data_IF_460682390222
#
_entry.id   IF_460682390222
#
_cell.length_a   1.000
_cell.length_b   1.000
_cell.length_c   1.000
_cell.angle_alpha   90.00
_cell.angle_beta   90.00
_cell.angle_gamma   90.00
#
_symmetry.space_group_name_H-M   'P 1'
#
loop_
_entity.id
_entity.type
_entity.pdbx_description
1 polymer ?
#
# COMPACT_ATOMS: atom_id res chain seq x y z
N UNK A 1 42.62 -3.83 -9.82
CA UNK A 1 41.84 -3.71 -10.06
C UNK A 1 41.11 -4.79 -8.78
N UNK A 2 40.50 -3.02 -7.90
CA UNK A 2 39.38 -3.58 -6.81
C UNK A 2 38.16 -4.29 -7.35
N UNK A 3 37.98 -5.17 -6.47
CA UNK A 3 36.58 -5.79 -6.44
C UNK A 3 35.43 -4.76 -5.43
N UNK A 4 35.10 -4.37 -5.74
CA UNK A 4 34.18 -3.45 -4.69
C UNK A 4 32.86 -4.15 -4.79
N UNK A 5 32.50 -5.26 -4.62
CA UNK A 5 31.54 -5.29 -4.00
C UNK A 5 31.11 -4.33 -3.13
N UNK A 6 29.80 -3.84 -3.31
CA UNK A 6 29.02 -3.08 -2.53
C UNK A 6 28.41 -3.82 -1.43
N UNK A 7 28.49 -3.88 -0.04
CA UNK A 7 28.44 -4.47 0.82
C UNK A 7 27.24 -3.33 1.13
N UNK A 8 25.92 -3.58 0.53
CA UNK A 8 25.19 -2.29 0.38
C UNK A 8 24.14 -3.24 1.65
N UNK A 9 24.42 -3.30 3.05
CA UNK A 9 23.68 -3.60 4.26
C UNK A 9 22.61 -2.40 4.94
N UNK A 10 21.46 -2.61 4.87
CA UNK A 10 20.96 -1.53 6.31
C UNK A 10 22.38 -1.95 7.44
N UNK A 11 22.44 -0.61 7.96
CA UNK A 11 23.17 -0.77 9.27
C UNK A 11 22.35 -1.94 10.39
N UNK A 12 23.51 -2.72 10.78
CA UNK A 12 22.71 -3.24 11.71
C UNK A 12 22.46 -3.04 13.45
N UNK A 13 21.19 -2.65 13.66
CA UNK A 13 20.81 -2.26 15.03
C UNK A 13 20.67 -3.10 15.85
N UNK A 14 21.41 -1.99 17.32
CA UNK A 14 21.48 -2.75 18.49
C UNK A 14 21.04 -2.18 19.61
N UNK A 15 21.16 -2.78 20.50
CA UNK A 15 20.10 -2.70 21.89
C UNK A 15 21.01 -2.73 23.08
N UNK A 16 20.87 -2.30 24.16
CA UNK A 16 21.33 -2.00 25.26
C UNK A 16 21.68 -3.78 26.34
N UNK A 17 22.55 -4.20 26.54
CA UNK A 17 22.47 -5.87 27.61
C UNK A 17 21.91 -5.17 28.20
N UNK A 18 21.28 -6.36 29.42
CA UNK A 18 20.31 -5.85 30.18
C UNK A 18 21.30 -5.55 31.41
N UNK A 19 23.11 -5.71 31.11
CA UNK A 19 23.68 -5.39 32.49
C UNK A 19 24.15 -3.59 32.31
N UNK A 20 23.77 -2.98 30.72
CA UNK A 20 24.15 -1.65 30.39
C UNK A 20 25.88 -1.97 29.75
N UNK A 21 26.29 -2.83 29.88
CA UNK A 21 27.75 -2.61 29.65
C UNK A 21 28.36 -2.97 28.11
N UNK A 22 27.38 -3.89 27.32
CA UNK A 22 27.37 -4.09 25.66
C UNK A 22 26.32 -3.40 25.06
N UNK A 23 26.87 -3.47 23.53
CA UNK A 23 25.73 -3.47 22.72
C UNK A 23 25.29 -4.82 22.33
N UNK A 24 24.07 -5.32 22.10
CA UNK A 24 24.00 -6.87 21.44
C UNK A 24 22.99 -6.27 19.73
N UNK A 25 23.55 -7.10 19.08
CA UNK A 25 23.13 -6.90 17.52
C UNK A 25 21.42 -7.26 17.62
N UNK A 26 20.61 -7.07 16.86
CA UNK A 26 19.36 -6.96 16.58
C UNK A 26 19.07 -8.09 15.15
N UNK A 27 18.12 -8.35 14.74
CA UNK A 27 18.21 -9.10 13.67
C UNK A 27 17.32 -8.58 12.59
N UNK A 28 17.96 -8.45 11.57
CA UNK A 28 17.68 -7.43 10.34
C UNK A 28 16.42 -8.22 9.94
N UNK A 29 16.34 -9.07 9.83
CA UNK A 29 15.39 -10.08 8.87
C UNK A 29 13.87 -9.47 8.05
N UNK A 30 13.07 -8.24 8.89
CA UNK A 30 11.90 -7.50 8.74
C UNK A 30 12.45 -6.88 8.01
N UNK A 31 13.16 -5.95 8.30
CA UNK A 31 13.92 -4.63 7.24
C UNK A 31 14.03 -4.78 6.26
N UNK A 32 14.46 -6.20 5.58
CA UNK A 32 15.00 -6.69 4.47
C UNK A 32 13.68 -7.15 3.84
N UNK A 33 12.37 -7.78 4.22
CA UNK A 33 11.55 -8.54 3.50
C UNK A 33 10.21 -7.79 3.86
N UNK A 34 10.19 -6.55 4.32
CA UNK A 34 8.70 -5.71 4.41
C UNK A 34 7.88 -5.81 3.03
N UNK A 35 8.83 -5.24 1.98
CA UNK A 35 8.20 -4.75 0.80
C UNK A 35 8.13 -6.11 -0.29
N UNK A 36 8.29 -7.64 0.08
CA UNK A 36 8.58 -8.69 -0.45
C UNK A 36 7.69 -9.61 -0.07
N UNK A 37 6.97 -9.08 1.32
CA UNK A 37 5.64 -9.97 1.85
C UNK A 37 4.50 -9.57 1.41
N UNK A 38 3.82 -10.63 1.00
CA UNK A 38 1.95 -10.87 0.96
C UNK A 38 1.36 -12.25 1.56
N UNK A 39 0.38 -11.44 2.17
CA UNK A 39 -0.83 -12.55 2.87
C UNK A 39 -1.61 -13.19 1.98
N UNK A 40 -1.54 -14.38 1.79
CA UNK A 40 -2.50 -15.06 0.62
C UNK A 40 -3.40 -15.44 1.84
N UNK A 41 -5.01 -15.20 1.30
CA UNK A 41 -5.79 -15.82 2.15
C UNK A 41 -5.74 -17.35 1.80
N UNK A 42 -6.28 -18.35 3.29
CA UNK A 42 -6.88 -19.80 3.27
C UNK A 42 -7.83 -20.33 3.49
N UNK A 43 -8.78 -21.04 3.27
CA UNK A 43 -9.66 -21.35 3.92
C UNK A 43 -9.66 -22.10 5.33
N UNK A 44 -8.37 -22.53 5.93
CA UNK A 44 -7.96 -22.66 7.05
C UNK A 44 -7.25 -21.93 7.62
N UNK A 45 -5.80 -21.36 6.95
CA UNK A 45 -5.28 -20.43 7.66
C UNK A 45 -4.27 -19.92 6.22
N UNK A 46 -3.54 -18.84 6.24
CA UNK A 46 -3.63 -17.29 5.43
C UNK A 46 -1.86 -18.35 5.41
N UNK A 47 -1.75 -18.09 4.16
CA UNK A 47 0.02 -18.29 3.85
C UNK A 47 0.50 -16.62 3.71
N UNK A 48 1.76 -17.44 4.21
CA UNK A 48 2.97 -15.78 4.21
C UNK A 48 3.69 -16.03 2.94
N UNK A 49 3.42 -15.26 1.74
CA UNK A 49 4.10 -15.18 0.59
C UNK A 49 5.63 -14.61 0.42
N UNK A 50 6.46 -14.96 0.79
CA UNK A 50 7.88 -14.14 0.59
C UNK A 50 8.54 -14.50 -1.15
N UNK A 51 8.50 -13.14 -1.37
CA UNK A 51 8.67 -13.32 -2.65
C UNK A 51 10.78 -12.92 -2.77
N UNK A 52 10.63 -14.02 -4.04
CA UNK A 52 12.86 -13.75 -3.77
C UNK A 52 13.04 -12.00 -4.49
N UNK A 53 14.42 -11.64 -4.58
CA UNK A 53 14.69 -10.13 -4.72
C UNK A 53 14.67 -9.91 -6.21
N UNK A 54 15.13 -11.30 -6.74
CA UNK A 54 15.55 -11.03 -8.30
C UNK A 54 14.34 -11.29 -9.04
N UNK A 55 13.30 -11.51 -8.39
CA UNK A 55 12.22 -11.37 -9.52
C UNK A 55 10.73 -10.73 -8.62
N UNK A 56 11.19 -10.00 -7.46
CA UNK A 56 10.04 -8.98 -6.86
C UNK A 56 10.74 -7.23 -7.71
N UNK A 57 9.76 -6.43 -7.49
CA UNK A 57 10.54 -5.13 -6.90
C UNK A 57 10.41 -4.27 -8.34
N UNK A 58 9.80 -4.72 -9.30
CA UNK A 58 9.77 -4.22 -10.37
C UNK A 58 8.76 -2.93 -10.70
N UNK A 59 7.51 -2.91 -9.83
CA UNK A 59 6.38 -2.23 -10.11
C UNK A 59 5.89 -1.87 -8.52
N UNK A 60 4.91 -0.94 -8.20
CA UNK A 60 4.26 -0.40 -7.04
C UNK A 60 2.85 -0.67 -8.25
N UNK A 61 1.90 -0.78 -7.16
CA UNK A 61 0.41 -0.67 -7.57
C UNK A 61 0.07 0.61 -7.02
N UNK A 62 -0.46 1.33 -7.72
CA UNK A 62 -1.22 2.94 -7.39
C UNK A 62 -2.68 2.17 -7.02
N UNK A 63 -3.34 2.56 -6.29
CA UNK A 63 -4.92 2.79 -5.90
C UNK A 63 -5.81 4.25 -6.04
N UNK A 64 -6.49 4.52 -6.83
CA UNK A 64 -7.65 5.95 -7.22
C UNK A 64 -8.84 5.34 -7.65
N UNK A 65 -9.61 6.24 -6.75
CA UNK A 65 -11.12 5.86 -7.00
C UNK A 65 -11.19 4.40 -7.04
N UNK A 66 -11.22 2.99 -6.05
CA UNK A 66 -10.87 2.07 -6.11
C UNK A 66 -10.46 1.45 -7.92
N UNK A 67 -9.64 2.17 -8.29
CA UNK A 67 -8.94 1.25 -9.57
C UNK A 67 -7.87 1.13 -8.85
N UNK A 68 -7.19 -0.31 -9.64
CA UNK A 68 -5.91 -0.42 -9.19
C UNK A 68 -5.03 -0.26 -10.35
N UNK A 69 -3.62 -0.08 -10.39
CA UNK A 69 -2.53 0.25 -11.62
C UNK A 69 -1.40 0.01 -11.49
N UNK A 70 -0.74 -0.81 -12.03
CA UNK A 70 0.95 -1.07 -12.09
C UNK A 70 1.37 -0.21 -12.45
N UNK A 71 2.38 0.35 -11.77
CA UNK A 71 3.24 1.47 -12.43
C UNK A 71 5.06 0.34 -12.51
N UNK A 72 5.76 0.76 -12.91
CA UNK A 72 6.75 0.13 -12.97
C UNK A 72 7.67 1.28 -12.21
N UNK A 73 8.95 0.57 -11.64
CA UNK A 73 9.85 1.54 -10.82
C UNK A 73 11.07 0.96 -11.27
N UNK A 74 10.87 0.47 -12.43
CA UNK A 74 12.19 -0.12 -12.70
C UNK A 74 11.96 -0.15 -14.28
N UNK A 75 12.82 1.16 -15.45
CA UNK A 75 12.59 0.39 -16.97
C UNK A 75 13.90 -0.46 -17.23
N UNK A 76 13.13 -1.51 -18.10
CA UNK A 76 13.93 -2.63 -18.88
C UNK A 76 15.35 -2.46 -19.09
N UNK A 77 15.63 -1.30 -19.62
CA UNK A 77 17.11 -0.89 -20.46
C UNK A 77 17.62 -0.32 -19.22
N UNK A 78 17.74 0.52 -18.54
CA UNK A 78 17.99 1.68 -17.49
C UNK A 78 18.25 1.35 -16.09
N UNK A 79 17.13 0.39 -15.48
CA UNK A 79 17.23 0.26 -13.66
C UNK A 79 16.21 1.59 -13.69
N UNK A 80 16.29 2.06 -12.28
CA UNK A 80 15.46 2.52 -11.69
C UNK A 80 14.59 3.61 -12.09
N UNK A 81 13.66 3.81 -12.51
CA UNK A 81 12.75 4.98 -13.29
C UNK A 81 13.41 6.27 -12.51
N UNK A 82 13.26 8.11 -12.91
CA UNK A 82 13.54 8.87 -12.16
C UNK A 82 12.01 9.40 -11.16
N UNK A 83 12.21 10.41 -10.67
CA UNK A 83 11.11 11.03 -9.68
C UNK A 83 10.08 11.41 -10.98
N UNK A 84 10.44 12.29 -11.47
CA UNK A 84 9.88 13.13 -12.16
C UNK A 84 9.24 12.24 -13.37
N UNK A 85 9.56 10.71 -13.94
CA UNK A 85 8.93 10.19 -14.51
C UNK A 85 7.73 8.87 -13.76
N UNK A 86 8.52 8.80 -12.34
CA UNK A 86 7.22 8.52 -11.39
C UNK A 86 5.58 9.33 -11.60
N UNK A 87 6.38 10.45 -10.90
CA UNK A 87 5.27 11.55 -10.68
C UNK A 87 4.13 11.74 -12.14
N UNK A 88 5.23 11.81 -13.66
CA UNK A 88 4.19 11.71 -14.57
C UNK A 88 3.06 10.62 -14.69
N UNK A 89 3.35 9.03 -14.16
CA UNK A 89 2.87 8.02 -14.27
C UNK A 89 1.32 8.46 -12.56
N UNK A 90 1.96 8.65 -11.72
CA UNK A 90 0.68 9.15 -10.78
C UNK A 90 0.11 10.25 -11.21
N UNK A 91 0.50 11.23 -12.02
CA UNK A 91 -0.28 12.63 -12.51
C UNK A 91 -1.52 11.78 -13.34
N UNK A 92 -1.01 10.73 -14.42
CA UNK A 92 -1.80 10.24 -15.58
C UNK A 92 -2.84 9.72 -14.68
N UNK A 93 -2.93 8.60 -13.80
CA UNK A 93 -3.41 7.85 -12.89
C UNK A 93 -4.78 8.82 -12.46
N UNK A 94 -4.11 10.32 -11.52
CA UNK A 94 -4.88 11.71 -11.22
C UNK A 94 -5.70 12.24 -12.39
N UNK A 95 -5.39 12.14 -13.47
CA UNK A 95 -6.38 12.85 -14.34
C UNK A 95 -7.74 11.86 -14.95
N UNK A 96 -7.19 10.75 -14.09
CA UNK A 96 -8.68 9.66 -14.44
C UNK A 96 -9.63 9.98 -13.26
N UNK A 97 -11.31 10.50 -14.25
CA UNK A 97 -12.33 10.84 -13.51
C UNK A 97 -12.80 9.06 -12.40
N UNK A 98 -13.27 9.91 -10.99
CA UNK A 98 -14.22 8.98 -10.56
C UNK A 98 -15.02 8.28 -11.40
N UNK A 99 -15.03 6.94 -11.56
CA UNK A 99 -16.38 6.22 -12.34
C UNK A 99 -17.52 5.86 -11.25
N UNK A 100 -18.55 5.95 -10.60
CA UNK A 100 -19.60 5.56 -9.62
C UNK A 100 -20.36 4.07 -9.95
N UNK A 101 -19.69 3.50 -11.09
CA UNK A 101 -20.16 2.23 -11.57
C UNK A 101 -18.48 1.15 -11.61
N UNK A 102 -17.42 1.63 -10.84
CA UNK A 102 -16.29 1.37 -10.51
C UNK A 102 -16.55 0.06 -8.91
N UNK A 103 -16.11 -1.30 -9.46
CA UNK A 103 -16.97 -2.04 -8.32
C UNK A 103 -15.41 -1.90 -7.61
N UNK A 104 -16.26 -2.03 -5.77
CA UNK A 104 -14.99 -1.83 -5.26
C UNK A 104 -14.46 -2.85 -5.00
N UNK A 105 -13.39 -3.58 -5.98
CA UNK A 105 -12.94 -5.26 -5.35
C UNK A 105 -11.69 -5.37 -4.47
N UNK A 106 -11.21 -4.03 -4.09
CA UNK A 106 -10.17 -3.96 -2.55
C UNK A 106 -10.98 -4.66 -1.34
N UNK A 107 -12.48 -4.09 -1.22
CA UNK A 107 -13.35 -4.50 -0.38
C UNK A 107 -13.18 -6.03 0.07
N UNK A 108 -13.11 -6.83 -0.96
CA UNK A 108 -13.13 -8.26 -0.62
C UNK A 108 -11.80 -8.01 0.42
N UNK A 109 -10.60 -7.69 0.54
CA UNK A 109 -9.61 -8.01 1.49
C UNK A 109 -9.92 -8.01 3.30
N UNK A 110 -10.89 -6.91 3.52
CA UNK A 110 -11.85 -7.06 4.59
C UNK A 110 -12.60 -8.07 4.58
N UNK A 111 -13.10 -9.09 4.41
CA UNK A 111 -14.05 -9.99 4.73
C UNK A 111 -13.40 -10.98 5.51
N UNK A 112 -13.89 -11.86 6.47
CA UNK A 112 -13.37 -12.93 7.17
C UNK A 112 -13.06 -13.89 6.38
N UNK A 113 -10.96 -14.28 6.89
CA UNK A 113 -10.11 -15.08 6.24
C UNK A 113 -10.99 -16.11 5.43
N UNK A 114 -11.62 -17.24 5.55
CA UNK A 114 -12.21 -18.09 5.10
C UNK A 114 -13.41 -17.57 3.77
N UNK A 115 -13.83 -16.47 4.19
CA UNK A 115 -14.90 -16.30 3.17
C UNK A 115 -13.85 -15.70 1.99
N UNK A 116 -12.93 -14.26 2.30
CA UNK A 116 -11.93 -14.00 0.96
C UNK A 116 -11.23 -15.17 0.64
N UNK A 117 -10.78 -16.11 1.02
CA UNK A 117 -10.11 -17.15 0.71
C UNK A 117 -10.77 -17.94 -0.39
N UNK A 118 -12.36 -18.16 -0.59
CA UNK A 118 -13.21 -18.55 -1.58
C UNK A 118 -14.11 -17.61 -2.86
N UNK A 119 -13.72 -16.29 -2.40
CA UNK A 119 -14.38 -15.23 -3.21
C UNK A 119 -12.60 -14.78 -4.43
N UNK A 120 -11.92 -14.73 -3.36
CA UNK A 120 -10.49 -14.87 -4.11
C UNK A 120 -10.09 -16.23 -5.20
N UNK A 121 -11.06 -17.19 -4.65
CA UNK A 121 -10.98 -18.57 -5.79
C UNK A 121 -11.55 -18.35 -7.35
N UNK A 122 -12.83 -17.33 -6.99
CA UNK A 122 -14.04 -17.59 -7.66
C UNK A 122 -13.26 -16.22 -9.10
N UNK A 123 -12.41 -15.09 -8.18
CA UNK A 123 -12.11 -13.98 -9.22
C UNK A 123 -10.52 -14.41 -10.22
N UNK A 124 -9.83 -15.82 -9.19
CA UNK A 124 -8.92 -16.61 -9.92
C UNK A 124 -9.43 -17.84 -10.99
N UNK A 125 -10.72 -17.72 -11.49
CA UNK A 125 -11.24 -18.61 -12.61
C UNK A 125 -10.99 -17.79 -13.74
N UNK A 126 -11.15 -16.42 -14.05
CA UNK A 126 -10.71 -15.46 -15.06
C UNK A 126 -9.05 -15.39 -15.14
N UNK A 127 -8.47 -15.29 -15.89
CA UNK A 127 -7.15 -15.17 -16.60
C UNK A 127 -6.64 -13.65 -16.54
N UNK A 128 -7.44 -12.74 -16.83
CA UNK A 128 -7.15 -11.01 -16.66
C UNK A 128 -7.06 -11.51 -15.31
N UNK A 129 -7.97 -11.96 -14.45
CA UNK A 129 -8.41 -11.48 -13.27
C UNK A 129 -6.62 -12.28 -11.86
N UNK A 130 -6.47 -13.65 -13.13
CA UNK A 130 -4.89 -13.81 -12.02
C UNK A 130 -3.89 -13.13 -12.11
N UNK A 131 -3.54 -12.44 -13.55
CA UNK A 131 -2.60 -11.08 -13.66
C UNK A 131 -3.25 -10.39 -13.22
N UNK A 132 -4.17 -9.72 -12.75
CA UNK A 132 -3.91 -8.47 -11.66
C UNK A 132 -4.01 -8.77 -9.85
N UNK A 133 -4.17 -10.41 -9.39
CA UNK A 133 -3.50 -10.73 -8.49
C UNK A 133 -2.18 -11.06 -8.62
N UNK A 134 -1.79 -11.43 -9.19
CA UNK A 134 -0.25 -11.79 -9.35
C UNK A 134 0.47 -10.54 -9.39
N UNK A 135 0.14 -9.39 -10.28
CA UNK A 135 0.59 -8.18 -10.03
C UNK A 135 0.27 -7.44 -8.84
N UNK A 136 -0.80 -7.97 -7.86
CA UNK A 136 -0.77 -7.27 -7.00
C UNK A 136 0.14 -7.57 -5.22
N UNK A 137 0.24 -9.09 -5.84
CA UNK A 137 1.02 -9.58 -4.68
C UNK A 137 2.30 -9.33 -5.06
N UNK A 138 2.92 -9.35 -6.39
CA UNK A 138 4.07 -9.45 -7.09
C UNK A 138 4.72 -7.51 -6.50
N UNK A 139 3.92 -6.83 -6.17
CA UNK A 139 4.57 -5.16 -6.15
C UNK A 139 5.03 -4.96 -4.75
N UNK A 140 5.96 -3.81 -4.85
CA UNK A 140 6.40 -3.43 -3.53
C UNK A 140 5.55 -3.12 -2.28
N UNK A 141 4.41 -2.00 -2.80
CA UNK A 141 3.51 -1.52 -2.02
C UNK A 141 2.34 -1.13 -2.95
N UNK A 142 1.56 -0.94 -1.91
CA UNK A 142 0.49 -0.14 -2.40
C UNK A 142 0.73 1.47 -1.85
N UNK A 143 0.39 2.61 -3.40
CA UNK A 143 0.20 3.67 -2.75
C UNK A 143 -1.40 4.30 -3.25
N UNK A 144 -1.96 4.23 -2.13
CA UNK A 144 -3.19 4.95 -2.18
C UNK A 144 -3.64 6.12 -2.29
N UNK A 145 -3.82 7.00 -3.27
CA UNK A 145 -4.06 8.32 -3.39
C UNK A 145 -5.82 8.56 -3.12
N UNK A 146 -5.74 9.05 -1.93
CA UNK A 146 -7.03 9.30 -1.06
C UNK A 146 -7.54 11.02 -2.01
N UNK A 147 -8.53 11.29 -2.58
CA UNK A 147 -9.00 12.26 -3.40
C UNK A 147 -10.51 12.70 -2.39
N UNK A 148 -10.45 12.06 -1.17
CA UNK A 148 -11.56 12.62 -0.04
C UNK A 148 -11.07 12.68 1.02
N UNK A 149 -11.69 13.08 2.04
CA UNK A 149 -11.38 13.02 3.35
C UNK A 149 -12.75 12.54 4.07
N UNK A 150 -12.66 12.01 5.19
CA UNK A 150 -13.49 11.51 6.31
C UNK A 150 -14.42 12.80 6.46
N UNK A 151 -15.74 12.62 6.77
CA UNK A 151 -16.03 13.95 7.41
C UNK A 151 -16.13 14.02 8.88
N UNK A 152 -15.98 15.39 9.24
CA UNK A 152 -15.54 15.69 10.58
C UNK A 152 -16.70 15.00 11.67
N UNK A 153 -17.99 14.58 11.27
CA UNK A 153 -18.67 14.14 11.75
C UNK A 153 -18.83 12.72 11.51
N UNK A 154 -17.69 11.78 11.13
CA UNK A 154 -17.57 10.25 10.53
C UNK A 154 -17.56 9.39 11.92
N UNK A 155 -16.65 9.99 13.13
CA UNK A 155 -15.88 9.40 14.41
C UNK A 155 -17.08 10.57 15.62
N UNK A 156 -16.88 10.70 16.97
CA UNK A 156 -17.47 11.17 17.66
C UNK A 156 -17.78 12.63 17.31
N UNK A 157 -18.67 12.98 18.43
CA UNK A 157 -18.95 14.42 18.14
C UNK A 157 -18.08 15.52 18.24
N UNK A 158 -17.54 16.75 18.11
CA UNK A 158 -17.09 17.34 18.06
C UNK A 158 -16.11 18.11 19.26
N UNK A 159 -15.37 17.56 19.88
CA UNK A 159 -14.66 17.95 20.75
C UNK A 159 -13.42 18.89 21.14
N UNK A 160 -13.52 20.11 21.31
CA UNK A 160 -13.22 21.01 21.67
C UNK A 160 -11.62 21.15 22.20
N UNK A 161 -11.62 19.99 23.45
CA UNK A 161 -10.65 19.06 24.04
C UNK A 161 -9.27 17.92 23.22
N UNK A 162 -10.18 17.99 21.81
CA UNK A 162 -9.46 16.81 21.18
C UNK A 162 -8.04 17.25 20.85
N UNK A 163 -7.30 16.54 19.68
CA UNK A 163 -6.30 16.77 19.23
C UNK A 163 -6.39 16.87 17.80
N UNK A 164 -5.99 17.91 17.37
CA UNK A 164 -6.36 18.49 15.85
C UNK A 164 -5.30 17.92 14.93
N UNK A 165 -5.22 17.83 13.47
CA UNK A 165 -4.09 18.12 12.98
C UNK A 165 -5.13 18.42 11.65
N UNK A 166 -4.25 19.94 11.40
CA UNK A 166 -5.19 20.62 10.09
C UNK A 166 -6.58 21.44 10.64
N UNK A 167 -7.13 20.66 9.89
CA UNK A 167 -9.56 20.87 10.33
C UNK A 167 -9.83 19.35 10.83
N UNK A 168 -8.95 17.98 11.24
CA UNK A 168 -9.35 17.05 11.67
C UNK A 168 -9.35 16.77 12.88
N UNK A 169 -9.69 16.12 13.33
CA UNK A 169 -9.57 15.57 15.18
C UNK A 169 -8.49 14.33 14.56
N UNK A 170 -7.64 14.00 15.65
CA UNK A 170 -6.75 12.91 15.65
C UNK A 170 -7.27 11.24 15.60
N UNK A 171 -8.10 11.12 15.76
CA UNK A 171 -9.05 9.95 15.92
C UNK A 171 -9.62 9.91 14.24
N UNK A 172 -10.33 10.68 13.51
CA UNK A 172 -10.71 10.92 12.41
C UNK A 172 -9.21 10.68 11.09
N UNK A 173 -8.18 10.95 11.55
CA UNK A 173 -6.56 10.98 10.70
C UNK A 173 -6.58 9.73 10.75
N UNK A 174 -6.50 9.44 12.28
CA UNK A 174 -6.42 7.12 12.03
C UNK A 174 -7.34 7.00 12.04
N UNK A 175 -8.58 6.51 11.51
CA UNK A 175 -9.40 5.97 10.95
C UNK A 175 -9.84 6.03 9.46
N UNK A 176 -8.90 7.05 8.79
CA UNK A 176 -8.47 7.44 7.47
C UNK A 176 -7.48 6.83 6.91
N UNK A 177 -6.57 6.39 8.16
CA UNK A 177 -5.48 5.70 7.75
C UNK A 177 -5.62 4.17 8.30
N UNK A 178 -5.96 3.81 9.07
CA UNK A 178 -6.73 2.20 9.34
C UNK A 178 -7.14 1.52 8.31
N UNK A 179 -8.75 2.25 7.88
CA UNK A 179 -9.26 1.45 7.32
C UNK A 179 -10.27 2.25 6.34
N UNK A 180 -9.72 3.46 6.02
CA UNK A 180 -10.72 4.29 5.22
C UNK A 180 -11.75 4.79 5.22
N UNK A 181 -12.33 4.47 6.80
CA UNK A 181 -13.55 4.84 7.18
C UNK A 181 -14.77 4.14 6.45
N UNK A 182 -14.26 2.92 5.86
CA UNK A 182 -15.72 2.13 5.57
C UNK A 182 -15.63 1.94 4.01
N UNK A 183 -17.20 1.18 3.79
CA UNK A 183 -17.88 1.17 2.14
C UNK A 183 -17.31 2.17 0.65
N UNK A 184 -18.58 3.56 1.37
CA UNK A 184 -18.59 4.33 1.32
C UNK A 184 -17.53 5.51 0.88
N UNK A 185 -16.60 5.36 1.88
CA UNK A 185 -15.36 5.97 1.50
C UNK A 185 -14.19 5.59 0.82
N UNK A 186 -12.90 5.59 1.87
CA UNK A 186 -11.95 5.14 0.78
C UNK A 186 -11.67 3.85 0.98
N UNK A 187 -12.02 2.97 2.15
CA UNK A 187 -11.81 1.72 2.65
C UNK A 187 -11.79 0.75 1.83
N UNK A 188 -12.09 0.82 0.02
CA UNK A 188 -12.26 -0.01 -1.12
C UNK A 188 -10.97 0.56 -1.77
N UNK A 189 -10.48 1.74 -1.67
CA UNK A 189 -9.27 2.06 -2.38
C UNK A 189 -8.29 1.73 -1.42
N UNK A 190 -8.04 0.34 -1.22
CA UNK A 190 -7.02 -0.66 -0.33
C UNK A 190 -6.71 -1.63 -0.65
N UNK A 191 -5.70 -2.65 -0.68
CA UNK A 191 -5.83 -3.98 -0.55
C UNK A 191 -5.19 -4.58 0.34
N UNK A 192 -6.25 -4.69 1.66
CA UNK A 192 -5.21 -5.16 3.00
C UNK A 192 -4.49 -6.32 3.32
N UNK A 193 -4.32 -7.35 2.11
CA UNK A 193 -3.32 -8.32 2.13
C UNK A 193 -1.62 -7.86 1.70
N UNK A 194 -1.87 -7.01 1.23
CA UNK A 194 -0.09 -6.24 1.01
C UNK A 194 0.10 -5.65 1.91
N UNK A 195 1.69 -6.41 2.08
CA UNK A 195 2.33 -5.65 3.77
C UNK A 195 2.37 -4.15 3.73
N UNK A 196 2.40 -3.41 2.91
CA UNK A 196 2.94 -2.04 2.83
C UNK A 196 1.61 -1.39 2.44
N UNK A 197 1.31 -0.13 2.61
CA UNK A 197 0.18 1.15 2.07
C UNK A 197 0.72 2.32 2.69
N UNK A 198 1.26 2.95 1.57
CA UNK A 198 1.56 4.16 1.64
C UNK A 198 0.42 5.30 1.24
N UNK A 199 -0.40 6.30 1.98
CA UNK A 199 -1.72 6.33 2.22
C UNK A 199 -1.59 7.89 1.87
N UNK A 200 -1.70 8.68 0.49
CA UNK A 200 -1.64 10.26 0.43
C UNK A 200 -2.98 10.31 0.76
N UNK A 201 -3.36 11.61 1.15
CA UNK A 201 -4.63 12.25 1.55
C UNK A 201 -4.45 13.29 0.92
N UNK A 202 -5.68 13.67 0.08
CA UNK A 202 -5.88 15.64 -0.86
C UNK A 202 -5.56 16.55 0.32
N UNK A 203 -5.85 16.32 1.40
CA UNK A 203 -5.31 17.18 2.39
C UNK A 203 -3.82 17.38 2.95
N UNK A 204 -3.32 16.56 1.77
CA UNK A 204 -1.70 16.53 1.98
C UNK A 204 -0.85 15.97 3.55
N UNK A 205 -2.41 15.06 4.04
CA UNK A 205 -1.95 14.26 4.78
C UNK A 205 -1.34 12.55 4.15
N UNK A 206 -0.27 12.24 5.06
CA UNK A 206 0.13 11.09 4.68
C UNK A 206 0.09 10.00 5.71
N UNK A 207 -0.16 8.41 5.36
CA UNK A 207 0.79 7.84 6.54
C UNK A 207 0.68 6.49 5.89
N UNK A 208 0.47 5.42 6.79
CA UNK A 208 1.10 3.77 6.27
C UNK A 208 -0.15 3.16 7.37
N UNK A 209 -0.41 1.75 6.25
CA UNK A 209 -0.73 0.81 6.95
C UNK A 209 -0.77 -0.42 6.58
N UNK A 210 0.09 -1.07 7.35
CA UNK A 210 0.63 -2.61 7.01
C UNK A 210 -0.15 -3.86 7.60
N UNK A 211 0.44 -4.79 6.94
CA UNK A 211 0.01 -6.04 7.31
C UNK A 211 0.74 -6.90 8.16
N UNK A 212 0.13 -7.08 9.30
CA UNK A 212 0.94 -7.35 10.95
C UNK A 212 1.76 -8.79 10.77
N UNK A 213 1.26 -10.07 10.08
CA UNK A 213 1.80 -11.11 9.94
C UNK A 213 3.99 -10.79 8.93
N UNK A 214 3.95 -9.67 8.39
CA UNK A 214 5.03 -9.59 7.87
C UNK A 214 5.97 -9.00 9.11
N UNK A 215 6.04 -8.54 10.54
CA UNK A 215 6.97 -7.82 10.87
C UNK A 215 6.33 -7.49 12.06
N UNK A 216 6.99 -6.89 12.78
CA UNK A 216 6.42 -5.92 14.40
C UNK A 216 6.94 -4.46 14.13
N UNK A 217 6.00 -3.63 14.59
CA UNK A 217 5.87 -2.29 14.48
C UNK A 217 7.50 -1.61 14.57
N UNK A 218 8.33 -1.90 15.50
CA UNK A 218 9.68 -1.15 15.27
C UNK A 218 10.25 -1.04 13.85
N UNK A 219 10.30 -2.32 13.04
CA UNK A 219 10.88 -2.18 11.80
C UNK A 219 10.19 -1.31 10.76
N UNK A 220 8.73 -1.01 10.66
CA UNK A 220 7.79 -0.62 10.02
C UNK A 220 8.40 1.55 10.11
N UNK A 221 8.58 1.66 11.90
CA UNK A 221 8.31 2.59 12.49
C UNK A 221 9.63 3.27 11.66
N UNK A 222 10.79 2.80 11.72
CA UNK A 222 11.93 3.64 11.37
C UNK A 222 12.16 3.44 10.23
N UNK A 223 11.42 2.94 9.02
CA UNK A 223 11.20 2.88 7.66
C UNK A 223 10.20 4.23 7.61
N UNK A 224 9.07 4.32 8.51
CA UNK A 224 8.37 6.03 8.50
C UNK A 224 9.37 7.16 9.05
N UNK A 225 10.16 7.04 9.65
CA UNK A 225 10.85 7.70 10.04
C UNK A 225 12.09 8.26 9.34
N UNK A 226 13.17 7.26 8.70
CA UNK A 226 13.76 7.40 7.53
C UNK A 226 12.94 8.03 5.70
N UNK A 227 11.18 7.56 6.25
CA UNK A 227 11.21 8.43 4.99
C UNK A 227 10.38 9.89 4.97
N UNK A 228 10.08 9.79 6.00
CA UNK A 228 9.68 11.19 6.41
C UNK A 228 11.47 12.69 6.19
N UNK A 229 12.16 11.98 7.33
CA UNK A 229 13.41 12.66 6.99
C UNK A 229 13.70 13.00 5.30
N UNK A 230 13.66 12.35 4.73
CA UNK A 230 14.13 12.07 3.30
C UNK A 230 13.01 13.20 2.64
N UNK A 231 11.87 12.65 2.83
CA UNK A 231 10.88 13.61 1.85
C UNK A 231 11.11 15.44 2.97
N UNK A 232 11.34 15.68 4.10
CA UNK A 232 11.17 17.00 4.62
C UNK A 232 12.67 17.37 4.51
N UNK A 233 13.97 16.66 3.92
CA UNK A 233 14.98 17.29 3.37
C UNK A 233 15.04 17.29 1.95
N UNK A 234 13.88 16.91 1.29
CA UNK A 234 14.35 17.31 -0.67
C UNK A 234 13.42 18.66 -0.74
N UNK A 235 14.34 19.42 -1.47
CA UNK A 235 14.37 20.09 -2.25
C UNK A 235 12.47 20.52 -3.09
N UNK A 236 11.96 21.57 -2.95
CA UNK A 236 10.54 21.83 -3.72
C UNK A 236 10.83 21.10 -5.27
N UNK A 237 10.03 20.82 -5.68
CA UNK A 237 9.86 19.92 -7.03
C UNK A 237 10.36 20.83 -8.04
N UNK A 238 11.53 20.67 -9.20
CA UNK A 238 11.40 21.88 -10.08
C UNK A 238 10.44 21.17 -11.31
N UNK A 239 9.88 22.43 -11.38
CA UNK A 239 8.52 22.00 -12.45
C UNK A 239 8.90 21.66 -13.97
N UNK A 240 10.18 21.33 -14.02
CA UNK A 240 10.32 20.26 -15.28
C UNK A 240 9.50 19.02 -15.79
N UNK A 241 8.97 19.22 -16.63
CA UNK A 241 8.24 17.81 -17.00
C UNK A 241 9.26 17.50 -17.70
N UNK A 242 9.73 16.50 -17.91
CA UNK A 242 10.85 15.88 -18.78
C UNK A 242 9.67 14.56 -19.69
N UNK A 243 9.93 14.77 -20.91
CA UNK A 243 9.05 13.53 -21.52
C UNK A 243 9.33 12.25 -21.43
N UNK A 244 8.26 11.46 -20.47
CA UNK A 244 8.72 9.97 -20.05
C UNK A 244 7.89 9.43 -21.63
N UNK A 245 9.06 8.31 -21.72
CA UNK A 245 9.27 7.45 -22.52
C UNK A 245 8.55 6.10 -22.30
N UNK A 246 8.45 6.21 -21.16
CA UNK A 246 7.51 4.91 -20.26
C UNK A 246 6.19 4.58 -20.43
N UNK A 247 5.63 3.31 -20.67
CA UNK A 247 4.54 3.10 -21.13
C UNK A 247 3.34 3.32 -19.82
N UNK A 248 2.10 3.96 -20.56
CA UNK A 248 1.43 4.36 -19.88
C UNK A 248 0.80 3.26 -18.38
N UNK A 249 0.65 3.31 -17.30
CA UNK A 249 -0.14 2.77 -16.10
C UNK A 249 -0.52 1.33 -16.33
N UNK A 250 -0.69 0.23 -16.87
CA UNK A 250 -1.36 -0.73 -16.54
C UNK A 250 -2.64 -0.72 -16.00
N UNK A 251 -3.72 -0.49 -16.31
CA UNK A 251 -5.22 -0.39 -15.52
C UNK A 251 -5.10 -2.21 -15.15
N UNK A 252 -5.61 -2.00 -13.74
CA UNK A 252 -6.21 -3.69 -13.54
C UNK A 252 -7.79 -3.65 -13.59
N UNK A 253 -7.99 -3.92 -14.99
CA UNK A 253 -9.32 -4.32 -15.23
C UNK A 253 -9.74 -5.79 -14.76
N UNK A 254 -11.29 -5.98 -14.04
CA UNK A 254 -11.35 -6.40 -13.03
C UNK A 254 -13.02 -7.74 -14.34
N UNK A 255 -12.90 -8.83 -13.95
CA UNK A 255 -14.03 -10.11 -14.40
C UNK A 255 -14.80 -10.05 -13.41
N UNK A 256 -16.09 -9.60 -13.26
CA UNK A 256 -16.89 -10.26 -12.37
C UNK A 256 -18.28 -11.18 -12.60
N UNK A 257 -18.22 -12.37 -11.89
CA UNK A 257 -18.95 -13.14 -12.13
C UNK A 257 -20.25 -12.51 -11.40
N UNK A 258 -21.44 -13.29 -11.31
CA UNK A 258 -22.78 -12.54 -10.18
C UNK A 258 -22.29 -12.70 -8.68
N UNK A 259 -21.41 -14.02 -8.82
CA UNK A 259 -21.07 -14.24 -7.73
C UNK A 259 -20.00 -13.46 -6.87
N UNK A 260 -18.85 -12.66 -7.80
CA UNK A 260 -17.71 -12.29 -7.39
C UNK A 260 -18.26 -10.76 -7.25
N UNK A 261 -19.90 -10.08 -7.52
CA UNK A 261 -20.29 -8.74 -7.38
C UNK A 261 -20.95 -9.18 -6.30
N UNK A 262 -21.84 -10.86 -5.54
CA UNK A 262 -22.22 -10.67 -4.19
C UNK A 262 -21.27 -10.90 -3.56
N UNK A 263 -20.47 -11.15 -3.36
CA UNK A 263 -19.07 -11.19 -2.13
C UNK A 263 -18.62 -9.97 -2.15
N UNK A 264 -18.39 -9.27 -2.95
CA UNK A 264 -18.21 -7.32 -2.45
C UNK A 264 -19.53 -7.03 -2.23
N UNK A 265 -20.63 -7.13 -2.43
CA UNK A 265 -21.61 -6.64 -1.63
C UNK A 265 -21.59 -7.13 -0.30
N UNK A 266 -21.52 -8.65 -0.15
CA UNK A 266 -21.14 -8.77 1.64
C UNK A 266 -20.16 -8.54 2.13
N UNK A 267 -19.16 -8.14 1.23
CA UNK A 267 -17.63 -7.56 2.23
C UNK A 267 -18.01 -5.67 2.41
N UNK A 268 -18.96 -5.41 1.64
CA UNK A 268 -19.39 -4.26 2.27
C UNK A 268 -20.35 -4.04 3.31
N UNK A 269 -21.10 -4.85 3.33
CA UNK A 269 -22.20 -4.99 4.78
C UNK A 269 -21.05 -4.94 5.46
N UNK A 270 -20.56 -6.43 5.57
CA UNK A 270 -19.89 -6.71 6.65
C UNK A 270 -18.60 -5.90 7.35
N UNK A 271 -18.21 -4.85 6.53
CA UNK A 271 -17.28 -3.70 6.91
C UNK A 271 -17.84 -2.60 7.54
N UNK A 272 -19.03 -2.05 6.86
CA UNK A 272 -19.75 -1.14 7.53
C UNK A 272 -20.24 -1.66 8.93
N UNK A 273 -20.29 -2.66 9.40
CA UNK A 273 -21.07 -3.38 10.15
C UNK A 273 -20.91 -3.50 12.03
#
# INVERSE_FOLDING_TARGET
>A
MANSREESGLEIEQVKSKDGKTMQPLCMAQHYQMYRIYRRPGSNSDEQVILDRTTSGNHIIVAHHNQFYSVPVRASDRGRITEAELVQQILKIMATKADPRTPPVGILTTMKRPAWAKAREELLRHEQNRHNLELLERCLCVVCIDDDVLPTTFNNPLNKEDRWIGDRDYANVLHHVLHGGGSRHLGANRWFDKTFHAILGKDGMWGMNYEHSAGEGPAIFITFEELTEKVDAMSPPEETTVPSHLPAPEKLEWHLSEQSLSDIQDAMISFDA
#
